data_IF_410084132343
#
_entry.id   IF_410084132343
#
_cell.length_a   1.000
_cell.length_b   1.000
_cell.length_c   1.000
_cell.angle_alpha   90.00
_cell.angle_beta   90.00
_cell.angle_gamma   90.00
#
_symmetry.space_group_name_H-M   'P 1'
#
loop_
_entity.id
_entity.type
_entity.pdbx_description
1 polymer ?
#
# COMPACT_ATOMS: atom_id res chain seq x y z
N UNK A 1 -12.05 11.68 -3.87
CA UNK A 1 -11.84 10.90 -5.28
C UNK A 1 -12.85 12.15 -6.59
N UNK A 2 -11.93 12.26 -7.80
CA UNK A 2 -12.46 12.87 -8.95
C UNK A 2 -13.42 11.37 -9.18
N UNK A 3 -14.42 11.08 -9.83
CA UNK A 3 -15.02 9.87 -10.11
C UNK A 3 -14.47 9.09 -11.09
N UNK A 4 -14.47 7.82 -11.00
CA UNK A 4 -13.10 7.31 -11.73
C UNK A 4 -11.88 6.71 -11.40
N UNK A 5 -10.88 7.42 -10.42
CA UNK A 5 -9.47 7.34 -9.91
C UNK A 5 -9.41 6.51 -8.97
N UNK A 6 -10.54 5.93 -7.84
CA UNK A 6 -10.29 4.47 -7.29
C UNK A 6 -10.44 3.99 -7.94
N UNK A 7 -11.43 3.77 -9.33
CA UNK A 7 -11.47 2.59 -9.95
C UNK A 7 -10.83 2.10 -10.97
N UNK A 8 -10.10 3.06 -11.24
CA UNK A 8 -8.92 2.33 -12.25
C UNK A 8 -7.66 2.06 -11.19
N UNK A 9 -7.63 2.92 -10.34
CA UNK A 9 -5.86 2.26 -9.47
C UNK A 9 -6.78 0.57 -8.72
N UNK A 10 -7.81 0.25 -8.97
CA UNK A 10 -8.05 -0.83 -8.19
C UNK A 10 -7.98 -2.25 -9.71
N UNK A 11 -9.16 -1.57 -10.18
CA UNK A 11 -9.10 -2.05 -11.91
C UNK A 11 -7.27 -2.50 -12.41
N UNK A 12 -6.67 -1.66 -12.22
CA UNK A 12 -5.02 -1.90 -12.23
C UNK A 12 -4.88 -2.78 -11.37
N UNK A 13 -4.75 -3.00 -10.29
CA UNK A 13 -4.08 -3.65 -9.37
C UNK A 13 -4.81 -4.88 -9.21
N UNK A 14 -6.49 -5.45 -9.63
CA UNK A 14 -6.82 -6.77 -9.52
C UNK A 14 -6.15 -6.77 -11.34
N UNK A 15 -6.18 -6.61 -12.20
CA UNK A 15 -5.41 -7.32 -13.24
C UNK A 15 -3.76 -7.73 -12.96
N UNK A 16 -2.79 -6.64 -11.55
CA UNK A 16 -1.99 -7.59 -11.92
C UNK A 16 -2.00 -8.40 -10.67
N UNK A 17 -2.48 -8.51 -10.01
CA UNK A 17 -3.41 -9.98 -9.07
C UNK A 17 -3.82 -11.27 -10.17
N UNK A 18 -4.55 -11.02 -11.04
CA UNK A 18 -4.80 -11.65 -12.04
C UNK A 18 -3.38 -12.67 -12.77
N UNK A 19 -2.62 -11.36 -12.74
CA UNK A 19 -1.18 -11.98 -13.91
C UNK A 19 -0.43 -12.54 -12.81
N UNK A 20 0.12 -12.39 -11.24
CA UNK A 20 0.68 -12.69 -10.69
C UNK A 20 -0.16 -13.54 -9.57
N UNK A 21 -0.12 -14.29 -9.01
CA UNK A 21 -0.95 -15.32 -7.89
C UNK A 21 -0.32 -14.67 -6.56
N UNK A 22 1.19 -14.35 -6.53
CA UNK A 22 1.66 -14.01 -5.10
C UNK A 22 1.74 -12.23 -5.02
N UNK A 23 1.16 -11.58 -6.06
CA UNK A 23 0.85 -10.17 -6.04
C UNK A 23 -0.38 -10.23 -4.67
N UNK A 24 -0.25 -9.53 -3.66
CA UNK A 24 -1.25 -9.13 -2.72
C UNK A 24 -1.82 -7.65 -2.78
N UNK A 25 -3.49 -7.46 -3.09
CA UNK A 25 -4.23 -6.31 -2.77
C UNK A 25 -5.39 -6.26 -1.76
N UNK A 26 -5.54 -5.38 -1.07
CA UNK A 26 -7.02 -5.08 -0.24
C UNK A 26 -7.15 -4.00 -0.18
N UNK A 27 -8.35 -3.60 -0.07
CA UNK A 27 -9.25 -2.53 0.39
C UNK A 27 -9.92 -2.80 1.56
N UNK A 28 -10.71 -1.65 1.64
CA UNK A 28 -11.96 -1.01 2.53
C UNK A 28 -12.69 0.10 1.89
N UNK A 29 -14.01 0.78 1.74
CA UNK A 29 -14.95 1.43 1.30
C UNK A 29 -15.08 1.85 2.77
N UNK A 30 -15.30 3.71 2.78
CA UNK A 30 -16.20 4.34 3.70
C UNK A 30 -17.49 4.24 3.74
N UNK A 31 -18.81 4.82 4.75
CA UNK A 31 -20.23 5.04 4.97
C UNK A 31 -20.46 5.31 3.50
N UNK A 32 -19.68 5.91 2.38
CA UNK A 32 -20.15 6.68 0.99
C UNK A 32 -19.64 5.71 -0.28
N UNK A 33 -19.55 4.70 0.19
CA UNK A 33 -18.68 3.90 -0.86
C UNK A 33 -17.74 4.14 -1.23
N UNK A 34 -16.61 5.52 -0.92
CA UNK A 34 -15.78 5.43 -1.23
C UNK A 34 -14.61 5.03 -0.91
N UNK A 35 -13.51 4.71 -1.97
CA UNK A 35 -11.85 3.74 -1.21
C UNK A 35 -11.92 4.78 -0.19
N UNK A 36 -11.85 3.90 1.03
CA UNK A 36 -11.17 4.79 2.35
C UNK A 36 -9.99 3.97 2.61
N UNK A 37 -9.39 2.53 3.03
CA UNK A 37 -7.58 2.12 2.63
C UNK A 37 -7.64 1.28 1.99
N UNK A 38 -6.59 1.44 1.43
CA UNK A 38 -6.20 0.25 0.40
C UNK A 38 -4.04 0.03 0.43
N UNK A 39 -3.98 -1.72 0.83
CA UNK A 39 -2.93 -2.22 0.72
C UNK A 39 -2.17 -2.55 -0.39
N UNK A 40 -1.45 -2.69 -0.93
CA UNK A 40 -0.94 -4.10 -1.71
C UNK A 40 0.80 -4.00 -2.02
N UNK A 41 1.11 -4.91 -2.58
CA UNK A 41 2.69 -5.73 -2.57
C UNK A 41 2.79 -6.63 -3.57
N UNK A 42 3.93 -6.21 -4.24
CA UNK A 42 3.90 -7.45 -4.90
C UNK A 42 4.58 -8.27 -4.90
N UNK A 43 4.95 -9.29 -5.86
CA UNK A 43 5.56 -10.90 -5.31
C UNK A 43 7.45 -10.34 -4.83
N UNK A 44 7.95 -9.65 -5.34
CA UNK A 44 9.24 -9.26 -5.03
C UNK A 44 9.10 -8.91 -4.13
N UNK A 45 8.82 -7.86 -3.31
CA UNK A 45 7.95 -7.11 -1.99
C UNK A 45 8.09 -8.25 -1.01
N UNK A 46 7.37 -9.27 -0.85
CA UNK A 46 6.76 -10.41 -0.45
C UNK A 46 7.84 -11.16 0.06
N UNK A 47 8.55 -11.35 -0.86
CA UNK A 47 9.91 -12.62 -1.29
C UNK A 47 11.22 -11.64 -0.38
N UNK A 48 11.51 -10.30 -0.30
CA UNK A 48 12.20 -9.84 0.53
C UNK A 48 11.95 -9.43 1.72
N UNK A 49 10.43 -9.21 1.73
CA UNK A 49 10.22 -9.09 3.50
C UNK A 49 10.16 -10.24 4.02
N UNK A 50 9.87 -11.17 3.73
CA UNK A 50 10.87 -12.92 4.10
C UNK A 50 11.77 -12.97 4.25
N UNK A 51 12.95 -12.14 3.69
CA UNK A 51 14.26 -12.11 3.77
C UNK A 51 14.83 -11.07 4.77
N UNK A 52 14.25 -10.04 4.72
CA UNK A 52 14.69 -8.75 5.27
C UNK A 52 13.95 -8.28 6.51
N UNK A 53 12.49 -8.66 6.68
CA UNK A 53 11.30 -8.20 7.71
C UNK A 53 11.37 -8.18 9.10
N UNK A 54 13.03 -8.29 9.33
CA UNK A 54 13.28 -8.40 11.00
C UNK A 54 13.30 -6.93 11.38
N UNK A 55 14.01 -5.64 10.18
CA UNK A 55 13.48 -4.48 10.80
C UNK A 55 12.21 -4.31 9.76
N UNK A 56 11.69 -3.45 10.07
CA UNK A 56 10.31 -2.72 9.37
C UNK A 56 9.96 -1.44 9.93
N UNK A 57 10.26 -0.60 8.93
CA UNK A 57 9.83 1.19 9.12
C UNK A 57 8.67 1.32 8.36
N UNK A 58 8.21 2.48 8.38
CA UNK A 58 7.08 3.31 8.12
C UNK A 58 7.01 4.40 7.37
N UNK A 59 7.44 5.14 6.36
CA UNK A 59 7.41 6.13 6.35
C UNK A 59 6.30 6.63 5.61
N UNK A 60 5.52 7.82 6.34
CA UNK A 60 4.36 8.42 5.61
C UNK A 60 4.73 10.01 4.78
N UNK A 61 4.53 9.84 3.86
CA UNK A 61 4.32 10.93 2.76
C UNK A 61 3.10 11.47 3.42
N UNK A 62 2.92 12.27 4.19
CA UNK A 62 2.18 13.25 4.57
C UNK A 62 0.97 13.93 2.97
N UNK A 63 -0.18 13.47 2.52
CA UNK A 63 -0.91 14.51 1.68
C UNK A 63 -0.48 14.91 0.22
N UNK A 64 0.26 13.50 0.13
CA UNK A 64 1.15 14.26 -1.70
C UNK A 64 0.15 14.00 -2.79
N UNK A 65 -0.98 13.18 -1.93
CA UNK A 65 -1.93 13.02 -3.34
C UNK A 65 -3.24 14.00 -3.10
N UNK A 66 -3.69 14.22 -4.49
CA UNK A 66 -5.16 15.56 -4.72
C UNK A 66 -5.69 15.20 -3.90
N UNK A 67 -6.34 13.83 -3.16
CA UNK A 67 -6.83 13.12 -1.96
C UNK A 67 -6.74 13.88 -1.00
N UNK A 68 -5.51 14.08 -0.44
CA UNK A 68 -5.17 14.83 0.63
C UNK A 68 -5.24 13.22 1.66
N UNK A 69 -5.17 12.32 1.52
CA UNK A 69 -5.01 11.14 1.83
C UNK A 69 -3.84 10.62 2.06
N UNK A 70 -3.11 10.17 3.29
CA UNK A 70 -1.83 9.71 3.37
C UNK A 70 -1.11 8.56 2.54
N UNK A 71 0.13 8.59 2.29
CA UNK A 71 0.44 7.12 1.48
C UNK A 71 1.96 7.10 2.42
N UNK A 72 1.90 5.48 2.97
CA UNK A 72 2.34 5.07 3.36
C UNK A 72 3.21 3.89 2.68
N UNK A 73 4.60 4.24 2.95
CA UNK A 73 5.76 3.14 2.32
C UNK A 73 5.82 1.92 3.61
N UNK A 74 5.62 0.86 3.58
CA UNK A 74 6.32 0.33 4.38
C UNK A 74 7.64 -1.04 4.04
N UNK A 75 9.13 -0.29 4.38
CA UNK A 75 10.24 -0.16 4.21
C UNK A 75 11.36 -0.94 5.08
N UNK A 76 11.97 -1.70 4.61
CA UNK A 76 13.10 -2.59 5.68
C UNK A 76 14.66 -1.98 5.31
N UNK A 77 15.36 -3.27 5.29
CA UNK A 77 16.98 -2.47 5.29
C UNK A 77 17.45 -4.14 4.17
N UNK A 78 18.07 -4.34 3.52
CA UNK A 78 18.71 -5.22 3.05
C UNK A 78 20.25 -5.61 3.32
N UNK A 79 20.94 -7.08 3.17
CA UNK A 79 22.20 -6.94 3.93
C UNK A 79 22.95 -6.33 3.04
N UNK A 80 22.72 -4.85 2.03
CA UNK A 80 23.80 -4.40 1.53
C UNK A 80 23.32 -2.89 2.09
N UNK A 81 22.60 -2.68 3.29
CA UNK A 81 22.22 -1.07 3.93
C UNK A 81 21.41 -0.73 2.54
N UNK A 82 20.65 -1.31 1.55
CA UNK A 82 20.32 -0.17 1.00
C UNK A 82 18.46 -0.56 1.57
N UNK A 83 17.72 0.49 1.34
CA UNK A 83 15.86 0.60 1.17
C UNK A 83 15.35 -0.34 0.40
N UNK A 84 14.83 -1.19 1.18
CA UNK A 84 13.97 -2.04 0.15
C UNK A 84 12.26 -2.10 0.53
N UNK A 85 11.75 -1.72 -0.89
CA UNK A 85 9.95 -1.67 -0.07
C UNK A 85 9.72 -2.90 -0.02
N UNK A 86 8.63 -3.28 1.03
CA UNK A 86 7.87 -3.91 1.14
C UNK A 86 6.08 -4.08 0.62
N UNK A 87 5.74 -3.25 0.70
CA UNK A 87 4.65 -2.55 0.10
C UNK A 87 4.07 -1.28 0.26
N UNK A 88 3.07 -0.98 -0.02
CA UNK A 88 2.37 0.41 -0.16
C UNK A 88 1.13 0.46 0.23
N UNK A 89 0.65 1.58 1.14
CA UNK A 89 -0.66 1.53 2.09
C UNK A 89 -1.70 3.21 1.72
N UNK A 90 -2.43 3.29 1.02
CA UNK A 90 -2.88 4.58 0.96
C UNK A 90 -4.21 4.21 1.99
N UNK A 91 -4.01 5.39 3.26
CA UNK A 91 -4.99 5.33 4.33
C UNK A 91 -6.17 6.50 4.21
N UNK A 92 -7.35 6.31 4.73
CA UNK A 92 -8.46 7.13 4.97
C UNK A 92 -7.35 8.37 6.02
N UNK A 93 -6.96 8.44 6.77
CA UNK A 93 -6.30 9.56 7.91
C UNK A 93 -4.89 8.90 8.44
N UNK A 94 -4.80 9.33 9.64
CA UNK A 94 -3.59 8.95 10.83
C UNK A 94 -4.02 9.06 11.90
N UNK A 95 -5.34 8.15 11.97
CA UNK A 95 -5.48 7.89 13.24
C UNK A 95 -5.02 6.76 13.71
N UNK A 96 -4.66 6.07 14.87
CA UNK A 96 -4.20 5.18 15.71
C UNK A 96 -4.82 3.43 14.47
N UNK A 97 -6.15 3.88 15.13
CA UNK A 97 -7.58 2.64 14.54
C UNK A 97 -7.52 2.34 13.01
N UNK A 98 -6.42 3.17 12.14
CA UNK A 98 -6.14 3.07 10.72
C UNK A 98 -4.92 2.42 10.56
N UNK A 99 -4.14 2.25 11.20
CA UNK A 99 -2.54 1.37 11.70
C UNK A 99 -2.90 0.26 12.57
N UNK A 100 -4.05 -0.18 13.12
CA UNK A 100 -4.03 -1.40 13.66
C UNK A 100 -4.85 -2.05 13.34
#
# INVERSE_FOLDING_TARGET
MRDGDAECALAYLQAKADMDSSFFCRYTVDKESRLANLFWTDSQSRLDYECFGDVLAFDTTYKTNVYKKPLVILVGVNHHRQTTVFGCVVLVDETIETYI
#
